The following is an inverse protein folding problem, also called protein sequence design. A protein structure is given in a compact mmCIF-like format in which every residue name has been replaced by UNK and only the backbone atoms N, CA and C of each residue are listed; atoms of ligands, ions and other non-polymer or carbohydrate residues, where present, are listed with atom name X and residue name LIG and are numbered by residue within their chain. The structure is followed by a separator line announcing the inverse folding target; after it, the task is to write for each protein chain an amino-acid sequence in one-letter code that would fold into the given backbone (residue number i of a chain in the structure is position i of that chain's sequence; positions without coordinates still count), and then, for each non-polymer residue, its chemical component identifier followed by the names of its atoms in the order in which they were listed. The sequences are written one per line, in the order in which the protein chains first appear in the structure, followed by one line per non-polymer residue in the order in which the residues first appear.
data_IF_324124878545
#
_entry.id   IF_324124878545
#
_cell.length_a   1.000
_cell.length_b   1.000
_cell.length_c   1.000
_cell.angle_alpha   90.00
_cell.angle_beta   90.00
_cell.angle_gamma   90.00
#
_symmetry.space_group_name_H-M   'P 1'
#
loop_
_entity.id
_entity.type
_entity.pdbx_description
1 polymer ?
#
# COMPACT_ATOMS: atom_id res chain seq x y z
N UNK A 1 -23.92 -51.39 29.11
CA UNK A 1 -24.09 -50.61 30.18
C UNK A 1 -22.55 -50.76 30.32
N UNK A 2 -21.72 -49.23 30.92
CA UNK A 2 -20.80 -49.41 31.31
C UNK A 2 -19.46 -49.83 30.00
N UNK A 3 -18.78 -48.99 29.64
CA UNK A 3 -17.80 -47.76 30.14
C UNK A 3 -17.47 -46.98 28.80
N UNK A 4 -18.07 -46.43 28.06
CA UNK A 4 -17.98 -45.65 26.74
C UNK A 4 -18.56 -44.37 27.17
N UNK A 5 -18.75 -43.55 28.24
CA UNK A 5 -19.75 -42.17 28.43
C UNK A 5 -18.78 -41.40 29.30
N UNK A 6 -18.29 -41.77 30.00
CA UNK A 6 -17.54 -41.15 31.14
C UNK A 6 -16.63 -39.94 30.74
N UNK A 7 -15.60 -39.70 29.43
CA UNK A 7 -15.54 -39.06 28.89
C UNK A 7 -15.70 -37.41 28.35
N UNK A 8 -16.90 -37.07 28.41
CA UNK A 8 -17.30 -35.99 27.87
C UNK A 8 -17.30 -34.78 28.99
N UNK A 9 -17.39 -34.68 29.73
CA UNK A 9 -17.87 -34.50 31.17
C UNK A 9 -16.95 -33.40 31.98
N UNK A 10 -15.55 -33.72 31.97
CA UNK A 10 -15.23 -32.74 32.97
C UNK A 10 -13.95 -31.81 31.70
N UNK A 11 -13.67 -30.60 31.87
CA UNK A 11 -13.32 -29.56 31.93
C UNK A 11 -13.30 -28.92 31.05
N UNK A 12 -14.10 -27.87 30.77
CA UNK A 12 -13.84 -26.33 30.06
C UNK A 12 -12.32 -26.01 31.22
N UNK A 13 -11.40 -27.34 30.75
CA UNK A 13 -9.87 -26.85 31.07
C UNK A 13 -9.49 -25.74 30.11
N UNK A 14 -9.09 -24.43 30.41
CA UNK A 14 -8.41 -23.55 30.17
C UNK A 14 -6.68 -23.62 29.89
N UNK A 15 -6.57 -25.14 30.84
CA UNK A 15 -4.84 -25.41 31.15
C UNK A 15 -4.46 -25.59 29.16
N UNK A 16 -2.99 -25.01 29.06
CA UNK A 16 -2.01 -25.38 27.99
C UNK A 16 -2.40 -26.60 27.40
N UNK A 17 -2.51 -27.70 28.51
CA UNK A 17 -2.69 -29.15 28.04
C UNK A 17 -3.61 -29.89 27.61
N UNK A 18 -5.01 -29.05 27.99
CA UNK A 18 -6.51 -29.09 27.14
C UNK A 18 -6.65 -28.24 25.99
N UNK A 19 -6.21 -27.38 26.02
CA UNK A 19 -6.28 -26.71 24.85
C UNK A 19 -5.19 -27.35 23.73
N UNK A 20 -4.12 -27.76 23.70
CA UNK A 20 -2.86 -28.68 22.56
C UNK A 20 -3.46 -30.21 22.47
N UNK A 21 -4.84 -30.77 23.49
CA UNK A 21 -5.05 -31.81 23.42
C UNK A 21 -6.75 -32.28 22.48
N UNK A 22 -7.02 -30.40 22.24
CA UNK A 22 -8.26 -30.26 21.09
C UNK A 22 -8.03 -29.65 20.42
N UNK A 23 -7.01 -28.55 19.96
CA UNK A 23 -6.93 -27.73 18.76
C UNK A 23 -5.35 -27.81 18.41
N UNK A 24 -5.14 -29.07 17.32
CA UNK A 24 -4.02 -28.67 16.29
C UNK A 24 -3.36 -27.41 16.14
N UNK A 25 -2.57 -26.46 16.70
CA UNK A 25 -1.66 -25.81 16.01
C UNK A 25 -0.99 -25.78 14.40
N UNK A 26 -1.89 -25.42 13.61
CA UNK A 26 -1.99 -25.74 11.94
C UNK A 26 -1.01 -24.82 11.80
N UNK A 27 0.45 -25.18 11.00
CA UNK A 27 1.35 -24.65 10.80
C UNK A 27 1.16 -23.34 9.92
N UNK A 28 1.53 -22.35 10.14
CA UNK A 28 0.87 -20.84 9.43
C UNK A 28 1.65 -21.21 7.72
N UNK A 29 0.29 -21.00 6.91
CA UNK A 29 0.46 -21.68 5.45
C UNK A 29 1.39 -20.72 4.46
N UNK A 30 2.56 -21.04 3.72
CA UNK A 30 3.53 -20.75 3.26
C UNK A 30 2.88 -19.33 2.00
N UNK A 31 1.64 -19.55 2.08
CA UNK A 31 0.80 -18.30 1.17
C UNK A 31 0.99 -16.83 1.88
N UNK A 32 1.03 -16.52 3.11
CA UNK A 32 1.01 -15.79 4.14
C UNK A 32 2.58 -14.89 4.17
N UNK A 33 2.98 -16.07 4.01
CA UNK A 33 4.84 -15.26 3.49
C UNK A 33 5.14 -13.77 2.61
N UNK A 34 4.17 -14.22 1.65
CA UNK A 34 4.18 -13.49 0.18
C UNK A 34 3.68 -12.53 0.70
N UNK A 35 2.57 -11.80 1.53
CA UNK A 35 2.24 -10.51 1.73
C UNK A 35 3.42 -9.70 2.00
N UNK A 36 3.96 -8.75 1.28
CA UNK A 36 4.82 -7.99 1.71
C UNK A 36 4.66 -7.09 2.56
N UNK A 37 5.99 -7.33 3.67
CA UNK A 37 5.89 -6.05 4.89
C UNK A 37 6.37 -5.15 4.88
N UNK A 38 7.20 -4.97 3.48
CA UNK A 38 6.56 -3.04 3.19
C UNK A 38 5.74 -2.97 2.43
N UNK A 39 4.85 -2.97 2.68
CA UNK A 39 3.33 -2.60 1.83
C UNK A 39 3.45 -0.93 1.64
N UNK A 40 3.90 -0.18 1.13
CA UNK A 40 3.57 1.36 0.92
C UNK A 40 2.37 1.67 0.32
N UNK A 41 1.93 3.17 0.34
CA UNK A 41 0.66 3.61 0.15
C UNK A 41 0.49 3.78 -1.14
N UNK A 42 1.72 3.55 -2.09
CA UNK A 42 1.36 2.78 -3.54
C UNK A 42 1.04 1.76 -4.12
N UNK A 43 0.87 1.00 -3.06
CA UNK A 43 0.60 -0.47 -3.33
C UNK A 43 -1.39 -0.40 -2.95
N UNK A 44 -1.80 0.37 -2.03
CA UNK A 44 -3.38 0.58 -1.76
C UNK A 44 -3.87 1.24 -2.66
N UNK A 45 -4.83 1.35 -2.95
CA UNK A 45 -6.08 1.81 -3.89
C UNK A 45 -6.93 2.51 -2.52
N UNK A 46 -7.34 3.89 -2.70
CA UNK A 46 -8.25 4.10 -1.93
C UNK A 46 -9.83 4.56 -3.09
N UNK A 47 -10.39 4.44 -2.44
CA UNK A 47 -11.97 4.47 -2.73
C UNK A 47 -12.42 5.44 -2.62
N UNK A 48 -11.98 6.68 -3.84
CA UNK A 48 -12.70 8.23 -3.47
C UNK A 48 -13.58 8.37 -4.24
N UNK A 49 -14.74 9.52 -3.95
CA UNK A 49 -15.82 10.10 -5.03
C UNK A 49 -15.35 11.07 -5.35
N UNK A 50 -15.55 11.68 -6.73
CA UNK A 50 -14.74 12.61 -7.36
C UNK A 50 -15.82 12.99 -8.82
N UNK A 51 -15.95 14.14 -8.85
CA UNK A 51 -16.45 14.81 -10.18
C UNK A 51 -15.58 14.81 -11.31
N UNK A 52 -15.62 13.61 -12.59
CA UNK A 52 -14.68 13.68 -13.79
C UNK A 52 -15.56 14.39 -15.02
N UNK A 53 -14.69 15.83 -15.96
CA UNK A 53 -15.69 15.78 -17.05
C UNK A 53 -15.72 14.53 -17.67
N UNK A 54 -16.96 15.15 -18.64
CA UNK A 54 -17.56 13.73 -18.65
C UNK A 54 -16.60 13.45 -20.37
N UNK A 55 -16.15 14.06 -21.15
CA UNK A 55 -14.96 13.93 -22.26
C UNK A 55 -13.79 13.66 -21.67
N UNK A 56 -13.11 14.13 -20.61
CA UNK A 56 -12.03 12.99 -19.70
C UNK A 56 -12.42 11.53 -19.83
N UNK A 57 -13.69 11.09 -19.45
CA UNK A 57 -13.64 9.45 -19.05
C UNK A 57 -14.13 9.12 -20.53
N UNK A 58 -14.99 9.83 -21.04
CA UNK A 58 -14.97 9.27 -22.73
C UNK A 58 -13.69 9.03 -23.51
N UNK A 59 -12.88 9.63 -23.61
CA UNK A 59 -11.32 9.81 -23.76
C UNK A 59 -10.38 8.74 -23.43
N UNK A 60 -10.51 8.48 -21.74
CA UNK A 60 -9.63 7.46 -21.26
C UNK A 60 -10.83 5.69 -21.38
N UNK A 61 -11.65 6.10 -22.07
CA UNK A 61 -12.81 4.71 -22.02
C UNK A 61 -12.34 4.41 -23.80
N UNK A 62 -12.26 5.41 -24.13
CA UNK A 62 -11.92 5.22 -26.30
C UNK A 62 -10.62 4.67 -26.16
N UNK A 63 -9.23 4.88 -25.06
CA UNK A 63 -8.29 4.60 -24.96
C UNK A 63 -7.91 2.97 -24.44
N UNK A 64 -8.91 2.83 -23.42
CA UNK A 64 -8.77 1.52 -22.47
C UNK A 64 -9.57 0.22 -23.36
N UNK A 65 -10.22 0.64 -24.53
CA UNK A 65 -10.74 0.16 -25.46
C UNK A 65 -9.23 -0.60 -26.48
N UNK A 66 -8.45 0.22 -26.52
CA UNK A 66 -7.70 0.11 -27.71
C UNK A 66 -6.12 -1.23 -26.69
N UNK A 67 -6.16 -0.50 -25.53
CA UNK A 67 -5.13 -1.01 -24.85
C UNK A 67 -5.24 -2.65 -23.89
N UNK A 68 -6.60 -2.80 -23.84
CA UNK A 68 -7.10 -3.74 -22.98
C UNK A 68 -6.94 -3.50 -21.46
N UNK A 69 -6.43 -2.09 -20.65
CA UNK A 69 -6.59 -2.21 -19.82
C UNK A 69 -7.62 -1.24 -19.56
N UNK A 70 -8.33 -1.48 -18.00
CA UNK A 70 -9.13 -0.12 -17.68
C UNK A 70 -9.36 0.98 -17.37
N UNK A 71 -10.25 1.90 -17.87
CA UNK A 71 -9.74 3.44 -17.88
C UNK A 71 -9.59 4.29 -16.46
N UNK A 72 -9.86 3.65 -15.41
CA UNK A 72 -9.63 3.68 -14.14
C UNK A 72 -7.77 3.19 -14.27
N UNK A 73 -7.27 2.33 -14.77
CA UNK A 73 -5.46 2.46 -14.54
C UNK A 73 -5.22 3.33 -15.53
N UNK A 74 -5.93 3.64 -16.36
CA UNK A 74 -5.12 4.77 -17.55
C UNK A 74 -5.16 5.95 -16.51
N UNK A 75 -6.53 6.50 -15.81
CA UNK A 75 -6.55 7.65 -15.32
C UNK A 75 -5.50 7.83 -14.08
N UNK A 76 -5.09 6.97 -13.59
CA UNK A 76 -4.23 6.61 -12.34
C UNK A 76 -2.49 6.59 -13.19
N UNK A 77 -2.22 5.83 -14.31
CA UNK A 77 -1.41 6.31 -14.97
C UNK A 77 -0.97 7.33 -15.46
N UNK A 78 -1.79 8.10 -15.46
CA UNK A 78 -1.62 9.56 -15.82
C UNK A 78 -1.36 10.38 -15.11
N UNK A 79 -2.37 10.15 -14.03
CA UNK A 79 -1.94 10.75 -12.76
C UNK A 79 -0.65 10.86 -11.70
N UNK A 80 0.25 9.61 -11.78
CA UNK A 80 1.50 9.13 -11.54
C UNK A 80 2.28 9.72 -12.24
N UNK A 81 2.05 9.81 -13.58
CA UNK A 81 3.61 10.31 -14.53
C UNK A 81 3.52 12.10 -13.98
N UNK A 82 2.34 12.76 -13.87
CA UNK A 82 2.56 14.09 -13.07
C UNK A 82 2.83 13.97 -11.95
N UNK A 83 2.60 13.50 -11.14
CA UNK A 83 3.30 13.48 -9.32
C UNK A 83 4.58 13.32 -9.61
N UNK A 84 4.99 12.07 -10.39
CA UNK A 84 6.73 11.45 -10.33
C UNK A 84 7.83 12.54 -11.43
N UNK A 85 6.85 13.10 -12.09
CA UNK A 85 7.35 14.39 -12.76
C UNK A 85 7.82 15.61 -11.86
N UNK A 86 6.74 15.97 -11.32
CA UNK A 86 6.89 17.10 -10.04
C UNK A 86 8.45 16.84 -9.10
N UNK A 87 8.12 15.31 -9.00
CA UNK A 87 8.87 14.91 -7.57
C UNK A 87 10.40 14.93 -8.82
N UNK A 88 10.52 14.79 -9.73
CA UNK A 88 12.22 14.52 -10.43
C UNK A 88 12.46 16.19 -10.31
N UNK A 89 11.20 17.27 -11.36
CA UNK A 89 11.69 18.50 -11.20
C UNK A 89 11.86 19.46 -10.06
N UNK A 90 11.27 18.72 -8.81
CA UNK A 90 11.79 19.48 -7.37
C UNK A 90 12.94 18.66 -6.61
N UNK A 91 13.43 17.44 -7.31
CA UNK A 91 15.02 17.33 -6.60
C UNK A 91 16.43 17.83 -7.67
N UNK A 92 16.11 17.99 -9.18
CA UNK A 92 16.82 18.05 -9.70
C UNK A 92 17.01 19.54 -9.78
N UNK A 93 16.09 20.51 -9.27
CA UNK A 93 16.55 22.05 -8.19
C UNK A 93 16.92 22.03 -7.61
N UNK A 94 16.43 21.02 -6.47
CA UNK A 94 17.41 21.03 -5.18
C UNK A 94 18.84 20.51 -5.18
N UNK A 95 19.08 19.87 -6.46
CA UNK A 95 20.22 19.61 -6.53
C UNK A 95 21.31 20.70 -7.37
N UNK A 96 20.58 21.55 -7.90
CA UNK A 96 20.89 22.81 -8.90
C UNK A 96 21.28 23.87 -7.78
N UNK A 97 20.43 24.06 -6.79
CA UNK A 97 20.29 24.93 -6.19
C UNK A 97 21.72 24.60 -4.81
N UNK A 98 21.37 23.29 -4.56
CA UNK A 98 22.76 23.36 -3.78
C UNK A 98 24.58 23.17 -4.19
N UNK A 99 24.33 23.21 -5.36
CA UNK A 99 25.45 23.11 -6.11
C UNK A 99 25.77 25.05 -6.35
N UNK A 100 24.64 25.39 -6.11
CA UNK A 100 25.15 27.25 -6.50
C UNK A 100 25.44 27.57 -4.58
N UNK A 101 27.03 28.00 -5.21
CA UNK A 101 27.39 28.46 -3.99
C UNK A 101 27.37 29.52 -3.64
N UNK A 102 27.25 30.53 -4.75
CA UNK A 102 27.02 32.20 -4.07
C UNK A 102 25.73 32.14 -3.21
N UNK A 103 24.58 31.22 -4.15
CA UNK A 103 23.25 31.00 -3.09
C UNK A 103 23.11 31.15 -2.16
N UNK A 104 24.28 29.67 -1.57
CA UNK A 104 24.26 29.33 0.06
C UNK A 104 25.07 30.09 0.76
N UNK A 105 25.67 30.87 0.06
CA UNK A 105 26.49 31.87 0.64
C UNK A 105 25.58 33.50 1.19
N UNK A 106 24.89 33.61 -0.04
CA UNK A 106 23.62 34.75 0.52
C UNK A 106 22.51 34.06 1.28
N UNK A 107 21.99 32.94 1.29
CA UNK A 107 21.51 32.01 2.31
C UNK A 107 21.85 32.03 3.91
N UNK A 108 23.62 31.82 3.92
CA UNK A 108 23.71 31.71 5.01
C UNK A 108 23.82 33.51 5.60
N UNK A 109 24.01 34.23 5.00
CA UNK A 109 23.80 36.18 5.25
C UNK A 109 22.72 36.70 5.95
N UNK A 110 21.74 35.87 5.04
CA UNK A 110 20.33 35.95 5.50
C UNK A 110 19.54 35.36 6.44
N UNK A 111 20.05 34.58 6.40
CA UNK A 111 19.90 33.30 7.98
C UNK A 111 20.60 33.96 9.44
N UNK A 112 21.39 34.59 9.23
CA UNK A 112 22.55 34.84 10.37
C UNK A 112 21.93 36.09 10.79
N UNK A 113 20.77 36.29 10.49
CA UNK A 113 20.09 37.53 11.26
C UNK A 113 19.13 37.47 12.74
#
# INVERSE_FOLDING_TARGET
MSDKEKDIDEGIDFSEEGFNKRFKRVSRPKFLDKIPKNTTLRDCKSRITIYLDADIIEFFKQEAEKTNEGYQTLINRALRSITDSQSVLSKEFKESLLKDKEFLSELKTALAI
#
